data_IF_155925528184
#
_entry.id   IF_155925528184
#
_cell.length_a   1.000
_cell.length_b   1.000
_cell.length_c   1.000
_cell.angle_alpha   90.00
_cell.angle_beta   90.00
_cell.angle_gamma   90.00
#
_symmetry.space_group_name_H-M   'P 1'
#
loop_
_entity.id
_entity.type
_entity.pdbx_description
1 polymer ?
#
# COMPACT_ATOMS: atom_id res chain seq x y z
N UNK A 1 -15.46 -2.69 20.64
CA UNK A 1 -16.84 -3.01 18.97
C UNK A 1 -15.85 -2.77 18.42
N UNK A 2 -16.50 -4.11 17.37
CA UNK A 2 -15.72 -4.51 16.26
C UNK A 2 -16.39 -4.25 14.79
N UNK A 3 -16.26 -3.33 13.82
CA UNK A 3 -17.08 -2.59 12.92
C UNK A 3 -16.34 -3.46 12.11
N UNK A 4 -17.55 -4.51 11.24
CA UNK A 4 -17.15 -5.14 9.59
C UNK A 4 -18.00 -4.34 8.73
N UNK A 5 -17.16 -3.84 7.83
CA UNK A 5 -17.34 -3.14 6.30
C UNK A 5 -17.80 -4.55 5.61
N UNK A 6 -18.35 -4.53 4.23
CA UNK A 6 -18.72 -4.84 3.28
C UNK A 6 -18.35 -4.50 2.18
N UNK A 7 -17.10 -4.19 1.47
CA UNK A 7 -17.11 -3.67 0.45
C UNK A 7 -16.29 -4.59 -0.50
N UNK A 8 -16.94 -5.00 -2.01
CA UNK A 8 -16.20 -6.33 -2.46
C UNK A 8 -16.13 -5.62 -3.55
N UNK A 9 -15.56 -4.41 -4.30
CA UNK A 9 -15.01 -3.82 -4.96
C UNK A 9 -13.49 -2.69 -4.17
N UNK A 10 -12.45 -2.88 -4.83
CA UNK A 10 -11.34 -2.12 -4.35
C UNK A 10 -11.24 -0.70 -5.28
N UNK A 11 -10.93 -0.19 -4.66
CA UNK A 11 -11.16 1.72 -5.32
C UNK A 11 -9.66 1.86 -6.36
N UNK A 12 -8.56 1.06 -5.74
CA UNK A 12 -7.12 1.00 -6.44
C UNK A 12 -6.74 -0.39 -6.00
N UNK A 13 -6.40 -1.03 -6.97
CA UNK A 13 -5.73 -2.71 -6.89
C UNK A 13 -4.23 -2.62 -8.13
N UNK A 14 -3.18 -2.90 -7.83
CA UNK A 14 -2.21 -2.88 -8.28
C UNK A 14 -1.88 -4.36 -8.85
N UNK A 15 -0.89 -4.82 -9.75
CA UNK A 15 -1.36 -6.19 -10.41
C UNK A 15 0.22 -6.13 -9.07
N UNK A 16 0.32 -7.47 -8.78
CA UNK A 16 1.88 -8.13 -8.71
C UNK A 16 3.01 -7.03 -9.12
N UNK A 17 3.78 -6.32 -7.84
CA UNK A 17 4.79 -5.35 -8.59
C UNK A 17 6.32 -6.10 -8.05
N UNK A 18 7.23 -5.72 -9.23
CA UNK A 18 9.05 -5.81 -8.74
C UNK A 18 8.95 -4.85 -7.50
N UNK A 19 9.35 -5.25 -6.30
CA UNK A 19 10.03 -4.19 -5.15
C UNK A 19 11.35 -4.32 -5.26
N UNK A 20 12.71 -3.60 -5.02
CA UNK A 20 13.61 -3.33 -5.32
C UNK A 20 14.46 -3.49 -3.83
N UNK A 21 15.10 -4.70 -2.91
CA UNK A 21 15.85 -4.52 -1.93
C UNK A 21 16.82 -3.07 -1.58
N UNK A 22 15.85 -2.88 -0.03
CA UNK A 22 16.98 -1.23 0.39
C UNK A 22 16.17 -0.18 -0.38
N UNK A 23 15.03 -0.51 -0.74
CA UNK A 23 14.76 1.13 -1.66
C UNK A 23 13.03 0.97 -1.17
N UNK A 24 12.23 2.07 -1.67
CA UNK A 24 11.20 2.79 -1.85
C UNK A 24 10.46 2.10 -3.23
N UNK A 25 9.31 1.41 -3.34
CA UNK A 25 9.01 1.53 -4.62
C UNK A 25 7.32 2.56 -4.63
N UNK A 26 7.54 3.62 -5.67
CA UNK A 26 6.04 3.99 -5.41
C UNK A 26 4.78 3.44 -6.08
N UNK A 27 3.35 3.50 -5.53
CA UNK A 27 2.24 3.07 -5.92
C UNK A 27 1.72 3.92 -6.36
N UNK A 28 1.50 4.18 -7.49
CA UNK A 28 0.46 5.60 -8.36
C UNK A 28 -1.09 5.74 -8.44
N UNK A 29 -1.95 5.98 -7.67
CA UNK A 29 -3.63 6.41 -8.06
C UNK A 29 -3.86 6.96 -8.21
N UNK A 30 -5.28 7.47 -7.88
CA UNK A 30 -5.83 8.30 -8.36
C UNK A 30 -8.03 8.36 -7.93
N UNK A 31 -7.79 8.19 -6.28
CA UNK A 31 -8.65 8.17 -5.45
C UNK A 31 -10.14 9.21 -5.36
N UNK A 32 -9.23 10.08 -6.12
CA UNK A 32 -10.51 11.29 -5.91
C UNK A 32 -10.36 12.08 -4.97
N UNK A 33 -10.79 12.89 -5.77
CA UNK A 33 -11.57 14.63 -4.56
C UNK A 33 -12.30 13.86 -3.19
N UNK A 34 -12.75 12.89 -3.19
CA UNK A 34 -13.59 13.26 -2.17
C UNK A 34 -13.60 11.26 -1.36
N UNK A 35 -12.32 11.07 -1.07
CA UNK A 35 -12.46 9.86 -0.66
C UNK A 35 -12.29 10.10 0.91
N UNK A 36 -13.13 9.26 1.48
CA UNK A 36 -12.80 8.99 3.31
C UNK A 36 -11.71 8.31 3.31
N UNK A 37 -11.41 7.91 4.87
CA UNK A 37 -10.30 7.32 5.40
C UNK A 37 -10.14 5.90 4.74
N UNK A 38 -8.91 6.06 3.77
CA UNK A 38 -8.60 4.79 2.94
C UNK A 38 -7.98 3.78 4.24
N UNK A 39 -8.64 2.53 3.07
CA UNK A 39 -8.08 0.62 4.32
C UNK A 39 -7.27 0.39 3.23
N UNK A 40 -5.88 0.03 3.38
CA UNK A 40 -4.83 0.05 2.37
C UNK A 40 -4.66 -1.67 3.28
N UNK A 41 -4.17 -2.48 2.07
CA UNK A 41 -4.17 -4.07 2.51
C UNK A 41 -2.62 -3.99 1.36
N UNK A 42 -1.65 -4.21 1.85
CA UNK A 42 -0.39 -4.81 1.20
C UNK A 42 0.31 -6.56 1.48
N UNK A 43 0.32 -6.64 0.11
CA UNK A 43 0.46 -8.54 0.48
C UNK A 43 1.81 -8.89 -0.38
N UNK A 44 2.37 -9.52 -0.02
CA UNK A 44 3.86 -9.74 -0.27
C UNK A 44 3.91 -11.15 -1.09
N UNK A 45 4.50 -11.20 -2.35
CA UNK A 45 4.66 -12.53 -3.12
C UNK A 45 5.96 -12.54 -3.18
N UNK A 46 7.01 -13.73 -3.28
CA UNK A 46 7.86 -14.19 -3.56
C UNK A 46 7.90 -15.41 -4.68
N UNK A 47 8.76 -14.41 -5.73
CA UNK A 47 8.76 -15.00 -7.55
C UNK A 47 9.75 -16.03 -7.42
N UNK A 48 10.87 -15.77 -6.86
CA UNK A 48 12.10 -16.29 -6.82
C UNK A 48 11.88 -17.52 -6.19
N UNK A 49 11.60 -17.72 -4.86
CA UNK A 49 11.25 -19.29 -4.58
C UNK A 49 9.98 -19.85 -4.15
N UNK A 50 9.27 -21.09 -5.01
CA UNK A 50 8.36 -21.35 -4.69
C UNK A 50 7.65 -21.87 -3.44
N UNK A 51 8.63 -21.85 -1.94
CA UNK A 51 8.37 -22.19 -0.86
C UNK A 51 7.47 -21.40 -0.29
N UNK A 52 8.08 -20.13 -0.14
CA UNK A 52 7.31 -19.06 0.31
C UNK A 52 5.99 -18.31 -0.48
N UNK A 53 5.60 -18.02 -1.89
CA UNK A 53 4.59 -17.49 -2.57
C UNK A 53 4.46 -16.20 -1.99
N UNK A 54 2.49 -16.67 -2.09
CA UNK A 54 1.68 -15.05 -0.86
C UNK A 54 2.18 -15.36 0.66
N UNK A 55 2.69 -14.39 1.06
CA UNK A 55 3.43 -14.73 2.25
C UNK A 55 3.18 -13.28 2.95
N UNK A 56 3.48 -13.19 4.53
CA UNK A 56 3.50 -12.04 5.34
C UNK A 56 4.83 -12.19 6.03
N UNK A 57 5.93 -12.54 5.51
CA UNK A 57 6.88 -12.44 6.70
C UNK A 57 7.24 -11.34 7.00
N UNK A 58 7.43 -10.68 7.87
CA UNK A 58 9.04 -9.84 8.23
C UNK A 58 7.48 -8.79 7.89
N UNK A 59 6.04 -8.66 7.67
CA UNK A 59 5.40 -7.71 7.39
C UNK A 59 6.04 -6.36 8.41
N UNK A 60 5.99 -5.32 8.21
CA UNK A 60 5.81 -4.02 8.53
C UNK A 60 7.94 -3.45 8.52
N UNK A 61 8.08 -4.62 8.52
CA UNK A 61 9.92 -4.44 8.47
C UNK A 61 10.50 -5.00 9.98
N UNK A 62 11.54 -5.51 9.76
CA UNK A 62 12.44 -5.91 11.24
C UNK A 62 13.83 -5.78 10.39
N UNK A 63 13.88 -5.25 11.75
CA UNK A 63 15.39 -4.57 11.92
C UNK A 63 16.64 -5.34 12.89
N UNK A 64 16.91 -6.03 12.36
CA UNK A 64 18.04 -6.69 13.17
C UNK A 64 19.67 -5.70 13.55
N UNK A 65 19.55 -5.17 14.54
CA UNK A 65 20.73 -3.98 15.38
C UNK A 65 22.00 -4.47 15.78
N UNK A 66 22.09 -5.79 16.04
CA UNK A 66 23.40 -7.18 16.52
C UNK A 66 24.13 -6.82 15.60
N UNK A 67 23.55 -7.03 14.47
CA UNK A 67 24.15 -8.05 13.10
C UNK A 67 24.53 -7.13 11.81
N UNK A 68 25.05 -5.45 11.79
CA UNK A 68 25.08 -4.72 10.91
C UNK A 68 23.62 -4.19 10.32
N UNK A 69 22.51 -3.75 11.16
CA UNK A 69 21.64 -3.55 11.09
C UNK A 69 20.90 -4.19 9.82
N UNK A 70 20.69 -5.11 9.78
CA UNK A 70 20.24 -6.05 8.75
C UNK A 70 18.37 -5.58 8.52
N UNK A 71 18.29 -5.27 7.49
CA UNK A 71 16.48 -5.05 7.59
C UNK A 71 15.62 -5.87 6.44
N UNK A 72 15.16 -6.52 7.44
CA UNK A 72 14.13 -7.93 6.49
C UNK A 72 12.61 -7.46 6.38
N UNK A 73 11.89 -8.00 5.62
CA UNK A 73 10.47 -7.53 5.13
C UNK A 73 10.22 -6.38 4.02
N UNK A 74 9.09 -6.00 4.27
CA UNK A 74 8.56 -5.13 3.86
C UNK A 74 7.65 -3.96 4.55
N UNK A 75 6.94 -3.01 3.99
CA UNK A 75 6.05 -1.91 4.93
C UNK A 75 5.67 -1.19 3.87
N UNK A 76 4.81 -0.58 4.11
CA UNK A 76 3.78 0.67 3.10
C UNK A 76 4.19 1.80 4.15
N UNK A 77 4.50 3.61 3.12
CA UNK A 77 4.79 4.30 4.16
C UNK A 77 4.00 5.57 3.02
N UNK A 78 4.40 6.72 3.42
CA UNK A 78 3.74 7.94 2.64
C UNK A 78 2.89 8.08 2.17
N UNK A 79 1.95 7.58 2.50
CA UNK A 79 0.07 7.27 2.12
C UNK A 79 -0.07 8.97 2.02
N UNK A 80 -0.09 9.52 0.51
CA UNK A 80 -0.96 10.49 0.31
C UNK A 80 -2.15 10.38 -0.75
N UNK A 81 -2.99 11.42 -1.21
CA UNK A 81 -4.20 11.12 -1.90
C UNK A 81 -4.35 10.65 -3.12
N UNK A 82 -3.18 10.87 -3.84
CA UNK A 82 -2.35 9.99 -4.97
C UNK A 82 -1.23 8.64 -5.06
N UNK A 83 -0.40 8.73 -3.99
CA UNK A 83 0.44 7.90 -3.86
C UNK A 83 1.00 6.93 -2.63
N UNK A 84 1.46 5.52 -2.63
CA UNK A 84 1.93 4.83 -1.36
C UNK A 84 3.28 4.37 -2.11
N UNK A 85 3.99 4.23 -0.79
CA UNK A 85 5.66 3.92 -1.02
C UNK A 85 5.25 2.57 -0.37
N UNK A 86 6.31 1.35 -0.65
CA UNK A 86 6.22 0.44 -0.27
C UNK A 86 7.68 0.12 -0.19
N UNK A 87 8.26 0.27 1.00
CA UNK A 87 9.62 0.15 1.26
C UNK A 87 9.94 -1.52 1.67
N UNK A 88 11.13 -2.18 1.05
CA UNK A 88 11.55 -3.58 1.10
C UNK A 88 13.20 -3.34 1.62
N UNK A 89 12.92 -4.10 3.06
CA UNK A 89 14.76 -4.25 3.73
C UNK A 89 15.51 -4.58 2.67
N UNK A 90 16.56 -3.67 2.81
CA UNK A 90 18.00 -4.35 1.89
C UNK A 90 18.43 -5.67 2.12
N UNK A 91 17.61 -6.56 3.00
CA UNK A 91 18.40 -7.86 3.50
C UNK A 91 16.96 -8.90 3.23
N UNK A 92 15.74 -8.24 2.57
CA UNK A 92 14.87 -9.22 2.39
C UNK A 92 15.14 -10.46 1.33
N UNK A 93 14.31 -11.24 1.22
CA UNK A 93 14.59 -12.21 0.67
C UNK A 93 13.35 -13.15 0.17
N UNK A 94 11.95 -12.50 0.71
CA UNK A 94 10.76 -13.26 0.63
C UNK A 94 9.60 -12.01 0.06
N UNK A 95 9.89 -10.37 -0.24
CA UNK A 95 8.76 -9.62 -0.93
C UNK A 95 9.43 -9.41 -2.07
N UNK A 96 10.26 -10.35 -3.00
CA UNK A 96 9.99 -9.95 -4.58
C UNK A 96 9.08 -8.92 -5.47
N UNK A 97 8.11 -9.07 -4.85
CA UNK A 97 7.10 -8.52 -5.25
C UNK A 97 5.85 -8.21 -4.39
N UNK A 98 5.07 -6.70 -4.38
CA UNK A 98 4.34 -6.13 -3.87
C UNK A 98 3.01 -6.10 -4.69
N UNK A 99 1.63 -6.61 -3.40
CA UNK A 99 0.46 -5.71 -4.36
C UNK A 99 -0.40 -4.86 -3.33
N UNK A 100 -0.69 -3.93 -3.88
CA UNK A 100 -1.23 -2.53 -2.67
C UNK A 100 -2.91 -2.70 -3.28
N UNK A 101 -3.19 -2.81 -2.13
CA UNK A 101 -5.10 -2.75 -2.58
C UNK A 101 -5.41 -1.54 -1.85
N UNK A 102 -6.25 -0.99 -2.07
CA UNK A 102 -6.71 0.06 -1.03
C UNK A 102 -8.42 0.18 -1.73
N UNK A 103 -9.57 0.04 -0.11
CA UNK A 103 -10.44 0.89 -0.32
C UNK A 103 -10.61 2.43 0.29
N UNK A 104 -11.88 3.09 0.08
CA UNK A 104 -12.03 4.02 0.88
C UNK A 104 -12.95 3.80 0.90
N UNK A 105 -13.71 4.64 2.08
CA UNK A 105 -14.85 4.92 2.62
C UNK A 105 -15.40 5.93 2.15
N UNK A 106 -16.76 5.93 2.34
CA UNK A 106 -17.84 6.87 1.31
C UNK A 106 -17.13 8.34 1.80
N UNK A 107 -16.91 9.42 2.14
CA UNK A 107 -16.41 10.55 1.86
C UNK A 107 -17.74 11.25 2.11
N UNK A 108 -17.64 12.45 3.23
CA UNK A 108 -18.44 13.71 3.20
C UNK A 108 -18.32 14.64 2.63
N UNK A 109 -18.65 14.40 0.70
CA UNK A 109 -18.41 15.90 0.42
C UNK A 109 -19.88 16.13 -0.24
N UNK A 110 -19.56 17.66 0.21
CA UNK A 110 -20.92 18.75 -0.56
C UNK A 110 -20.26 19.26 -1.90
N UNK A 111 -20.71 19.07 -2.45
CA UNK A 111 -20.68 19.51 -3.68
C UNK A 111 -21.26 20.93 -3.91
N UNK A 112 -20.69 21.84 -4.02
CA UNK A 112 -21.06 23.26 -4.00
C UNK A 112 -21.89 24.08 -6.07
N UNK A 113 -22.44 24.12 -6.65
CA UNK A 113 -22.56 24.92 -7.28
C UNK A 113 -21.83 26.16 -8.19
N UNK A 114 -20.72 26.17 -8.76
CA UNK A 114 -20.22 27.50 -8.89
C UNK A 114 -21.15 28.34 -9.66
N UNK A 115 -21.57 29.54 -8.62
CA UNK A 115 -22.55 30.29 -9.14
C UNK A 115 -21.68 31.30 -9.79
N UNK A 116 -20.57 31.30 -11.02
CA UNK A 116 -20.44 32.48 -12.14
C UNK A 116 -21.29 33.61 -12.51
N UNK A 117 -21.46 34.86 -11.56
CA UNK A 117 -21.58 35.96 -12.07
C UNK A 117 -21.51 36.55 -13.38
N UNK A 118 -21.80 36.33 -14.39
CA UNK A 118 -21.55 37.43 -15.95
C UNK A 118 -21.71 38.71 -15.47
N UNK A 119 -20.29 39.38 -15.44
CA UNK A 119 -20.07 40.52 -15.71
C UNK A 119 -21.14 41.31 -17.04
#
# INVERSE_FOLDING_TARGET
MVRIWYNSQFDYDSPWTPISAGSAHPFSFALGACAGDPVVDLQFYDSDDPRYGVNNLYYGGNALHVLDQLEFGAFWQDLTGSSIDVHRGANDLSADQARVRIWTTPGRCIYLPAVMRNS
#
